data_IF_919289561385
#
_entry.id   IF_919289561385
#
_cell.length_a   1.000
_cell.length_b   1.000
_cell.length_c   1.000
_cell.angle_alpha   90.00
_cell.angle_beta   90.00
_cell.angle_gamma   90.00
#
_symmetry.space_group_name_H-M   'P 1'
#
loop_
_entity.id
_entity.type
_entity.pdbx_description
1 polymer ?
#
# COMPACT_ATOMS: atom_id res chain seq x y z
N UNK A 1 4.19 -10.60 -5.45
CA UNK A 1 3.38 -10.55 -6.36
C UNK A 1 4.29 -9.43 -7.10
N UNK A 2 3.31 -9.96 -8.71
CA UNK A 2 4.51 -9.29 -9.80
C UNK A 2 3.48 -9.01 -10.62
N UNK A 3 3.00 -7.64 -11.24
CA UNK A 3 2.20 -7.09 -11.93
C UNK A 3 3.00 -6.23 -12.79
N UNK A 4 2.84 -6.57 -14.54
CA UNK A 4 2.77 -5.50 -15.26
C UNK A 4 2.66 -3.82 -15.52
N UNK A 5 3.23 -3.23 -15.46
CA UNK A 5 2.64 -1.74 -15.37
C UNK A 5 3.83 -1.07 -16.40
N UNK A 6 3.13 -0.05 -16.57
CA UNK A 6 4.26 0.97 -17.31
C UNK A 6 4.45 2.10 -16.77
N UNK A 7 5.09 3.35 -16.62
CA UNK A 7 5.36 4.62 -16.55
C UNK A 7 3.91 5.80 -16.70
N UNK A 8 3.64 6.35 -15.67
CA UNK A 8 2.30 6.84 -16.15
C UNK A 8 3.29 8.07 -16.23
N UNK A 9 3.97 8.67 -15.94
CA UNK A 9 5.02 9.93 -16.74
C UNK A 9 6.34 9.86 -16.53
N UNK A 10 6.81 10.84 -18.32
CA UNK A 10 7.84 10.52 -19.24
C UNK A 10 9.25 11.44 -17.72
N UNK A 11 8.77 11.80 -16.63
CA UNK A 11 9.65 12.24 -16.03
C UNK A 11 10.42 11.82 -14.80
N UNK A 12 9.52 10.18 -14.25
CA UNK A 12 10.15 9.19 -13.61
C UNK A 12 10.68 8.84 -14.76
N UNK A 13 10.67 8.55 -15.54
CA UNK A 13 11.61 7.37 -16.70
C UNK A 13 12.17 7.81 -16.85
N UNK A 14 12.38 9.15 -17.15
CA UNK A 14 13.74 10.35 -17.30
C UNK A 14 14.76 10.48 -16.54
N UNK A 15 14.02 10.30 -15.29
CA UNK A 15 14.81 10.25 -13.77
C UNK A 15 15.95 8.52 -13.80
N UNK A 16 14.69 7.58 -13.91
CA UNK A 16 15.45 6.43 -13.58
C UNK A 16 16.75 5.63 -14.85
N UNK A 17 16.80 6.49 -15.66
CA UNK A 17 17.48 6.65 -17.30
C UNK A 17 16.70 5.14 -18.03
N UNK A 18 15.13 4.86 -17.94
CA UNK A 18 15.02 3.26 -18.16
C UNK A 18 14.53 3.49 -19.98
N UNK A 19 14.32 2.52 -20.41
CA UNK A 19 13.22 2.42 -21.71
C UNK A 19 12.15 2.44 -21.52
N UNK A 20 11.39 3.14 -22.52
CA UNK A 20 10.15 3.16 -22.29
C UNK A 20 9.26 1.73 -23.02
N UNK A 21 9.21 0.70 -21.96
CA UNK A 21 9.14 -0.12 -21.70
C UNK A 21 8.27 -0.69 -21.26
N UNK A 22 7.23 -1.93 -21.12
CA UNK A 22 6.69 -2.64 -20.01
C UNK A 22 7.60 -3.06 -19.05
N UNK A 23 7.58 -2.57 -17.71
CA UNK A 23 8.26 -2.91 -16.45
C UNK A 23 7.26 -3.72 -15.29
N UNK A 24 8.43 -5.23 -14.84
CA UNK A 24 7.50 -5.82 -13.78
C UNK A 24 7.63 -4.98 -12.30
N UNK A 25 6.94 -4.71 -11.81
CA UNK A 25 6.79 -4.06 -10.46
C UNK A 25 6.12 -5.87 -9.20
N UNK A 26 7.35 -5.88 -8.40
CA UNK A 26 7.29 -6.91 -7.65
C UNK A 26 7.16 -6.73 -6.65
N UNK A 27 6.37 -6.61 -5.42
CA UNK A 27 5.82 -6.30 -4.51
C UNK A 27 6.19 -7.58 -3.54
N UNK A 28 6.85 -6.89 -2.26
CA UNK A 28 7.37 -7.91 -1.33
C UNK A 28 6.94 -7.29 -0.15
N UNK A 29 6.95 -7.84 1.14
CA UNK A 29 6.71 -7.39 2.50
C UNK A 29 7.54 -6.37 2.45
N UNK A 30 8.92 -5.67 2.64
CA UNK A 30 9.53 -5.45 3.34
C UNK A 30 10.26 -4.34 1.75
N UNK A 31 9.94 -4.11 0.46
CA UNK A 31 10.47 -3.78 -0.35
C UNK A 31 9.65 -3.49 -2.21
N UNK A 32 9.90 -2.61 -2.21
CA UNK A 32 9.38 -2.60 -3.79
C UNK A 32 10.64 -2.89 -4.82
N UNK A 33 9.94 -4.15 -5.99
CA UNK A 33 11.48 -3.95 -6.96
C UNK A 33 10.88 -4.04 -8.10
N UNK A 34 11.59 -2.86 -8.86
CA UNK A 34 11.33 -2.53 -10.24
C UNK A 34 12.01 -3.14 -10.90
N UNK A 35 11.75 -4.37 -12.14
CA UNK A 35 12.65 -4.78 -13.31
C UNK A 35 11.93 -4.82 -14.18
N UNK A 36 13.30 -4.68 -15.25
CA UNK A 36 12.96 -4.70 -16.52
C UNK A 36 13.64 -5.40 -17.86
N UNK A 37 13.64 -6.02 -19.11
CA UNK A 37 13.66 -6.65 -19.56
C UNK A 37 15.78 -6.77 -20.20
N UNK A 38 16.31 -6.06 -19.29
CA UNK A 38 17.65 -5.88 -19.52
C UNK A 38 18.50 -5.98 -18.49
N UNK A 39 18.07 -6.69 -17.21
CA UNK A 39 18.40 -6.76 -15.74
C UNK A 39 18.66 -5.81 -15.16
N UNK A 40 18.44 -5.04 -15.86
CA UNK A 40 18.10 -3.63 -14.60
C UNK A 40 17.50 -3.71 -13.48
N UNK A 41 17.45 -3.49 -12.41
CA UNK A 41 16.56 -3.75 -10.98
C UNK A 41 16.28 -3.03 -10.48
N UNK A 42 15.46 -2.32 -9.73
CA UNK A 42 15.73 -1.06 -9.12
C UNK A 42 15.01 -1.59 -7.64
N UNK A 43 15.63 -1.24 -6.30
CA UNK A 43 14.92 -2.04 -5.24
C UNK A 43 14.80 -0.85 -3.96
N UNK A 44 13.59 -0.53 -3.87
CA UNK A 44 13.38 0.54 -2.74
C UNK A 44 12.53 -0.41 -1.49
N UNK A 45 13.51 -0.20 -1.06
CA UNK A 45 12.91 -0.78 0.38
C UNK A 45 11.60 0.38 0.80
N UNK A 46 10.73 -0.42 1.78
CA UNK A 46 9.70 0.08 2.23
C UNK A 46 9.61 1.30 3.51
N UNK A 47 10.39 1.52 4.14
CA UNK A 47 11.56 2.21 5.01
C UNK A 47 11.92 3.91 3.83
N UNK A 48 11.80 3.67 3.04
CA UNK A 48 12.43 5.07 2.10
C UNK A 48 10.88 5.69 1.44
N UNK A 49 9.89 4.85 1.08
CA UNK A 49 8.95 5.09 0.65
C UNK A 49 7.94 5.58 1.86
N UNK A 50 7.55 7.38 1.66
CA UNK A 50 6.73 7.92 2.40
C UNK A 50 5.77 7.71 2.18
N UNK A 51 4.93 7.78 1.00
CA UNK A 51 3.18 7.62 0.75
C UNK A 51 2.81 7.15 -0.66
N UNK A 52 1.66 6.71 -0.38
CA UNK A 52 1.19 5.32 -1.27
C UNK A 52 0.05 6.15 -1.84
N UNK A 53 -0.07 6.59 -3.00
CA UNK A 53 -1.54 7.27 -3.32
C UNK A 53 -2.42 6.22 -4.62
N UNK A 54 -3.12 5.88 -4.75
CA UNK A 54 -4.30 6.03 -5.76
C UNK A 54 -4.80 6.64 -6.37
N UNK A 55 -4.17 7.12 -8.02
CA UNK A 55 -4.49 8.54 -8.47
C UNK A 55 -5.66 8.13 -9.31
N UNK A 56 -6.14 6.93 -9.68
CA UNK A 56 -7.32 6.54 -10.42
C UNK A 56 -7.24 4.88 -10.20
N UNK A 57 -8.42 4.40 -11.13
CA UNK A 57 -8.51 3.00 -10.99
C UNK A 57 -6.99 2.28 -11.56
N UNK A 58 -6.41 2.79 -12.14
CA UNK A 58 -5.62 1.98 -13.06
C UNK A 58 -3.93 2.54 -12.96
N UNK A 59 -3.86 4.15 -11.46
CA UNK A 59 -2.15 4.55 -11.63
C UNK A 59 -2.34 4.14 -9.80
N UNK A 60 -0.79 3.85 -9.41
CA UNK A 60 -0.65 4.12 -8.66
C UNK A 60 0.54 5.21 -8.45
N UNK A 61 0.79 6.05 -7.43
CA UNK A 61 2.51 6.77 -7.33
C UNK A 61 2.82 6.44 -5.80
N UNK A 62 4.20 6.67 -5.80
CA UNK A 62 5.27 6.17 -4.60
C UNK A 62 5.87 7.49 -4.70
N UNK A 63 5.80 8.11 -3.20
CA UNK A 63 6.41 9.06 -3.08
C UNK A 63 7.65 8.71 -2.20
N UNK A 64 9.07 8.75 -2.81
CA UNK A 64 10.07 8.55 -2.71
C UNK A 64 11.10 9.30 -1.50
N UNK A 65 11.47 9.01 -0.47
CA UNK A 65 12.50 10.05 0.51
C UNK A 65 13.97 9.94 0.27
N UNK A 66 14.49 10.21 0.32
CA UNK A 66 16.25 10.86 0.42
C UNK A 66 17.01 9.16 0.15
N UNK A 67 16.29 8.61 1.09
CA UNK A 67 17.30 6.95 1.09
C UNK A 67 17.00 6.17 -0.13
N UNK A 68 15.84 6.46 -0.86
CA UNK A 68 15.71 5.50 -1.78
C UNK A 68 17.00 5.94 -3.32
N UNK A 69 17.37 4.52 -3.75
CA UNK A 69 18.17 4.84 -5.13
C UNK A 69 17.71 6.38 -6.46
N UNK A 70 16.47 6.63 -5.93
CA UNK A 70 15.67 7.71 -6.93
C UNK A 70 15.00 8.56 -5.51
N UNK A 71 14.97 9.86 -5.22
CA UNK A 71 13.94 10.73 -4.68
C UNK A 71 12.81 11.31 -5.36
N UNK A 72 11.89 11.71 -4.94
CA UNK A 72 10.59 11.89 -5.68
C UNK A 72 9.29 11.26 -5.73
N UNK A 73 8.81 11.35 -6.63
CA UNK A 73 7.53 10.76 -7.20
C UNK A 73 7.64 9.90 -8.42
N UNK A 74 7.14 8.44 -8.23
CA UNK A 74 7.24 7.54 -9.28
C UNK A 74 5.50 7.24 -9.72
N UNK A 75 5.28 7.00 -10.70
CA UNK A 75 3.91 6.81 -11.22
C UNK A 75 3.49 5.78 -11.94
N UNK A 76 3.03 4.49 -11.49
CA UNK A 76 2.72 3.02 -12.41
C UNK A 76 1.48 3.26 -12.74
N UNK A 77 1.20 2.96 -14.21
CA UNK A 77 -0.10 2.72 -14.56
C UNK A 77 -0.24 0.86 -15.37
N UNK A 78 -1.51 0.89 -14.42
CA UNK A 78 -1.20 -1.19 -14.61
C UNK A 78 -2.34 -1.67 -16.01
N UNK A 79 -1.95 -2.47 -16.18
CA UNK A 79 -2.82 -2.57 -17.66
C UNK A 79 -4.66 -3.38 -16.63
N UNK A 80 -4.59 -3.37 -15.33
CA UNK A 80 -5.73 -3.73 -15.01
C UNK A 80 -6.54 -3.09 -13.40
N UNK A 81 -7.65 -2.40 -13.96
CA UNK A 81 -7.82 -1.91 -12.72
C UNK A 81 -7.67 -2.79 -11.59
N UNK A 82 -8.05 -4.12 -11.20
CA UNK A 82 -8.37 -5.16 -10.24
C UNK A 82 -7.26 -5.16 -10.30
N UNK A 83 -5.89 -5.28 -10.64
CA UNK A 83 -4.29 -5.48 -10.55
C UNK A 83 -4.02 -4.28 -9.27
N UNK A 84 -4.44 -2.74 -9.71
CA UNK A 84 -4.31 -1.66 -9.51
C UNK A 84 -4.78 -1.29 -8.01
N UNK A 85 -6.25 -1.88 -7.76
CA UNK A 85 -6.72 -2.20 -6.35
C UNK A 85 -6.07 -2.77 -6.02
N UNK A 86 -5.68 -4.00 -6.03
CA UNK A 86 -5.52 -5.14 -5.04
C UNK A 86 -4.00 -5.30 -4.78
N UNK A 87 -2.98 -4.34 -5.13
CA UNK A 87 -1.47 -3.93 -4.54
C UNK A 87 -2.12 -2.70 -3.89
N UNK A 88 -2.46 -1.78 -4.10
CA UNK A 88 -2.92 -0.55 -3.25
C UNK A 88 -3.13 -0.90 -2.09
N UNK A 89 -4.28 -1.85 -1.88
CA UNK A 89 -4.87 -2.95 -0.77
C UNK A 89 -3.65 -3.42 0.09
N UNK A 90 -2.90 -4.38 -0.72
CA UNK A 90 -1.74 -5.25 -0.07
C UNK A 90 -0.84 -4.93 0.69
N UNK A 91 -0.51 -2.87 -0.15
CA UNK A 91 0.60 -2.22 0.49
C UNK A 91 0.03 -1.09 1.58
N UNK A 92 -1.18 -0.90 1.85
CA UNK A 92 -1.32 -0.51 3.04
C UNK A 92 -2.17 -1.20 3.57
N UNK A 93 -2.68 -3.06 3.67
CA UNK A 93 -2.71 -3.45 4.79
C UNK A 93 -1.78 -3.07 6.20
N UNK A 94 -0.91 -2.55 5.98
CA UNK A 94 0.02 -2.92 7.02
C UNK A 94 0.04 -1.31 7.97
N UNK A 95 -0.73 -0.82 7.15
CA UNK A 95 -1.16 0.76 7.94
C UNK A 95 -2.90 0.99 8.43
N UNK A 96 -3.74 0.35 8.01
CA UNK A 96 -4.87 -0.02 8.62
C UNK A 96 -4.30 -1.03 9.64
N UNK A 97 -3.87 -0.76 11.51
CA UNK A 97 -4.63 -1.66 12.11
C UNK A 97 -6.11 -1.61 12.56
N UNK A 98 -6.53 -2.88 12.13
CA UNK A 98 -7.53 -2.84 12.59
C UNK A 98 -7.91 -2.77 13.52
N UNK A 99 -8.33 -1.59 14.10
CA UNK A 99 -8.73 -1.82 15.79
C UNK A 99 -9.93 -2.61 15.73
N UNK A 100 -10.13 -3.68 15.76
CA UNK A 100 -10.66 -4.69 15.60
C UNK A 100 -11.71 -4.77 16.80
N UNK A 101 -12.83 -4.49 16.38
CA UNK A 101 -13.32 -3.56 17.10
C UNK A 101 -14.38 -5.48 18.31
N UNK A 102 -13.37 -4.83 19.20
CA UNK A 102 -13.36 -6.14 20.22
C UNK A 102 -14.62 -6.23 21.14
N UNK A 103 -16.09 -7.08 20.44
CA UNK A 103 -17.38 -6.74 21.61
C UNK A 103 -16.87 -7.77 23.22
N UNK A 104 -15.39 -8.19 23.36
CA UNK A 104 -15.02 -8.83 24.57
C UNK A 104 -14.11 -8.28 25.34
N UNK A 105 -14.67 -7.71 25.95
CA UNK A 105 -13.66 -7.71 27.67
C UNK A 105 -14.88 -7.07 28.65
N UNK A 106 -16.20 -7.40 28.83
CA UNK A 106 -16.19 -8.14 30.24
C UNK A 106 -16.69 -7.08 31.62
N UNK A 107 -17.75 -7.46 31.76
CA UNK A 107 -18.24 -7.09 33.24
C UNK A 107 -17.18 -7.01 33.94
N UNK A 108 -17.50 -6.29 35.30
CA UNK A 108 -17.96 -6.63 36.53
C UNK A 108 -17.40 -5.89 37.72
N UNK A 109 -19.14 -5.13 38.16
CA UNK A 109 -18.78 -4.52 39.33
C UNK A 109 -20.05 -4.27 39.53
N UNK A 110 -21.67 -5.63 39.97
CA UNK A 110 -21.67 -5.42 41.37
C UNK A 110 -22.27 -4.35 41.86
N UNK A 111 -23.20 -4.11 42.00
CA UNK A 111 -23.86 -4.08 43.01
C UNK A 111 -25.27 -4.63 43.12
N UNK A 112 -25.26 -5.70 43.81
CA UNK A 112 -26.72 -6.03 44.48
C UNK A 112 -26.98 -5.27 45.09
N UNK A 113 -28.24 -4.65 44.89
CA UNK A 113 -28.62 -3.79 46.19
C UNK A 113 -30.55 -3.27 45.31
N UNK A 114 -31.47 -4.34 45.96
CA UNK A 114 -33.00 -3.60 46.66
C UNK A 114 -33.87 -4.10 45.53
N UNK A 115 -34.36 -5.40 46.02
CA UNK A 115 -35.94 -5.72 45.94
C UNK A 115 -37.03 -5.40 45.33
N UNK A 116 -37.72 -6.40 44.89
CA UNK A 116 -38.85 -6.65 44.32
C UNK A 116 -39.83 -5.72 44.98
N UNK A 117 -41.07 -4.87 44.23
CA UNK A 117 -42.40 -4.78 44.66
C UNK A 117 -43.52 -4.67 43.40
N UNK A 118 -44.36 -5.87 43.02
CA UNK A 118 -45.56 -5.78 42.18
C UNK A 118 -45.94 -5.54 42.69
N UNK A 119 -46.80 -3.98 42.23
CA UNK A 119 -48.55 -3.51 42.08
C UNK A 119 -49.01 -3.41 40.65
N UNK A 120 -50.33 -3.82 40.92
CA UNK A 120 -50.99 -3.81 39.17
C UNK A 120 -51.43 -2.62 38.60
#
# INVERSE_FOLDING_TARGET
MRYRVKFADLATQEVLCLPASDCELIFDADKLILEQRHDKQYTFPRSTIRTIRLINDEEIEFELGSRAPVHGFIRFRFESPVDTRSCYSQWNEGVVKIDTYNPKRRSTLDTSQYIERNIF
#
